data_IF_486128314424
#
_entry.id   IF_486128314424
#
_cell.length_a   1.000
_cell.length_b   1.000
_cell.length_c   1.000
_cell.angle_alpha   90.00
_cell.angle_beta   90.00
_cell.angle_gamma   90.00
#
_symmetry.space_group_name_H-M   'P 1'
#
loop_
_entity.id
_entity.type
_entity.pdbx_description
1 polymer ?
#
# COMPACT_ATOMS: atom_id res chain seq x y z
N UNK A 1 -19.14 -27.28 1.64
CA UNK A 1 -19.61 -25.90 1.56
C UNK A 1 -19.36 -25.13 2.67
N UNK A 2 -20.18 -23.94 2.77
CA UNK A 2 -19.83 -22.96 3.50
C UNK A 2 -18.83 -23.26 5.33
N UNK A 3 -19.36 -24.11 5.56
CA UNK A 3 -18.84 -24.95 6.97
C UNK A 3 -17.55 -25.29 6.42
N UNK A 4 -17.06 -25.56 5.36
CA UNK A 4 -15.66 -26.20 5.26
C UNK A 4 -14.85 -25.15 4.63
N UNK A 5 -14.94 -24.37 4.06
CA UNK A 5 -14.79 -22.79 3.96
C UNK A 5 -14.39 -21.92 4.92
N UNK A 6 -15.27 -21.68 5.92
CA UNK A 6 -14.69 -21.10 7.33
C UNK A 6 -14.04 -21.83 7.88
N UNK A 7 -14.16 -23.27 8.13
CA UNK A 7 -13.16 -23.95 8.97
C UNK A 7 -11.24 -23.69 8.17
N UNK A 8 -11.68 -23.64 6.71
CA UNK A 8 -10.47 -23.50 5.68
C UNK A 8 -9.85 -22.15 6.33
N UNK A 9 -11.00 -21.18 6.25
CA UNK A 9 -10.54 -20.05 6.61
C UNK A 9 -9.49 -19.77 7.81
N UNK A 10 -10.30 -20.69 8.94
CA UNK A 10 -9.67 -20.41 10.25
C UNK A 10 -8.33 -21.15 9.99
N UNK A 11 -8.03 -22.14 9.71
CA UNK A 11 -7.14 -22.37 10.06
C UNK A 11 -5.78 -21.81 8.85
N UNK A 12 -6.21 -21.43 7.79
CA UNK A 12 -5.37 -20.50 7.04
C UNK A 12 -5.05 -19.27 7.16
N UNK A 13 -5.99 -18.68 7.80
CA UNK A 13 -5.90 -17.61 8.48
C UNK A 13 -4.86 -16.53 8.61
N UNK A 14 -3.88 -17.50 10.11
CA UNK A 14 -2.84 -16.69 10.40
C UNK A 14 -1.80 -16.34 9.56
N UNK A 15 -1.64 -17.49 7.87
CA UNK A 15 -0.82 -16.86 7.18
C UNK A 15 -1.56 -16.07 6.13
N UNK A 16 -2.52 -16.30 5.64
CA UNK A 16 -3.25 -15.18 4.57
C UNK A 16 -3.38 -13.85 5.16
N UNK A 17 -3.78 -13.55 6.67
CA UNK A 17 -2.78 -12.04 7.23
C UNK A 17 -2.02 -11.87 7.49
N UNK A 18 -1.20 -12.91 7.81
CA UNK A 18 0.47 -12.61 7.74
C UNK A 18 0.53 -11.70 6.32
N UNK A 19 0.35 -12.80 5.23
CA UNK A 19 0.61 -12.10 3.94
C UNK A 19 -0.09 -11.00 3.59
N UNK A 20 -1.30 -10.63 3.77
CA UNK A 20 -1.80 -9.25 3.76
C UNK A 20 -1.23 -8.43 4.43
N UNK A 21 -0.45 -8.83 5.67
CA UNK A 21 0.45 -7.39 6.24
C UNK A 21 1.39 -7.22 4.89
N UNK A 22 1.97 -8.16 4.97
CA UNK A 22 3.31 -8.37 4.01
C UNK A 22 3.10 -7.32 2.91
N UNK A 23 1.95 -7.82 2.14
CA UNK A 23 1.66 -7.18 0.73
C UNK A 23 1.21 -5.87 1.28
N UNK A 24 0.76 -5.33 2.14
CA UNK A 24 0.66 -3.54 2.70
C UNK A 24 1.89 -3.02 2.57
N UNK A 25 2.88 -3.60 3.54
CA UNK A 25 4.16 -3.45 3.51
C UNK A 25 4.88 -2.82 2.17
N UNK A 26 5.00 -3.86 1.25
CA UNK A 26 5.35 -4.09 -0.01
C UNK A 26 4.66 -2.83 -1.06
N UNK A 27 3.15 -2.38 -1.07
CA UNK A 27 2.32 -1.81 -2.07
C UNK A 27 2.72 -0.52 -1.39
N UNK A 28 2.93 -0.52 0.13
CA UNK A 28 3.10 0.95 0.30
C UNK A 28 4.65 1.33 -0.07
N UNK A 29 5.57 0.49 0.14
CA UNK A 29 7.13 0.71 -0.45
C UNK A 29 7.22 0.99 -2.03
N UNK A 30 6.35 0.56 -2.67
CA UNK A 30 6.06 0.50 -4.18
C UNK A 30 6.04 1.88 -4.44
N UNK A 31 4.52 2.40 -3.70
CA UNK A 31 4.18 3.45 -4.04
C UNK A 31 5.06 4.71 -3.73
N UNK A 32 5.69 4.52 -2.49
CA UNK A 32 6.92 5.88 -2.33
C UNK A 32 7.66 5.47 -3.01
N UNK A 33 8.31 4.50 -3.18
CA UNK A 33 9.50 4.55 -4.35
C UNK A 33 8.90 5.09 -5.77
N UNK A 34 7.67 5.06 -6.28
CA UNK A 34 7.10 5.44 -7.65
C UNK A 34 7.08 6.82 -7.21
N UNK A 35 6.63 7.27 -6.02
CA UNK A 35 6.89 9.02 -5.59
C UNK A 35 7.43 9.66 -6.25
N UNK A 36 8.82 8.79 -5.39
CA UNK A 36 10.44 9.17 -5.78
C UNK A 36 10.54 9.72 -7.35
N UNK A 37 10.30 8.49 -7.93
CA UNK A 37 10.79 8.13 -9.32
C UNK A 37 10.30 9.42 -10.02
N UNK A 38 8.33 9.94 -9.81
CA UNK A 38 8.09 11.19 -10.56
C UNK A 38 8.89 12.28 -10.04
N UNK A 39 9.15 12.32 -9.17
CA UNK A 39 9.89 13.42 -8.00
C UNK A 39 10.96 13.86 -8.80
N UNK A 40 11.79 12.60 -9.21
CA UNK A 40 13.35 12.90 -9.39
C UNK A 40 12.71 13.56 -11.30
N UNK A 41 11.89 13.05 -11.98
CA UNK A 41 11.41 12.95 -13.17
C UNK A 41 11.20 14.51 -13.20
N UNK A 42 10.03 15.11 -12.79
CA UNK A 42 9.40 16.47 -12.82
C UNK A 42 10.60 17.31 -12.54
N UNK A 43 11.52 17.19 -11.36
CA UNK A 43 12.33 18.49 -11.46
C UNK A 43 13.35 18.31 -12.49
N UNK A 44 13.34 17.67 -13.41
CA UNK A 44 14.45 17.35 -14.49
C UNK A 44 13.42 18.13 -15.70
N UNK A 45 12.26 17.86 -15.93
CA UNK A 45 11.62 18.65 -16.79
C UNK A 45 11.61 20.11 -16.97
N UNK A 46 11.48 20.54 -18.24
CA UNK A 46 11.38 21.80 -18.81
C UNK A 46 10.15 22.59 -18.45
N UNK A 47 9.18 21.92 -18.58
CA UNK A 47 7.97 22.58 -18.57
C UNK A 47 7.17 22.02 -17.17
N UNK A 48 7.53 23.31 -16.28
CA UNK A 48 7.33 23.52 -15.18
C UNK A 48 5.80 23.14 -14.69
N UNK A 49 5.01 23.80 -15.27
CA UNK A 49 3.42 23.82 -15.07
C UNK A 49 3.07 21.92 -15.26
N UNK A 50 3.19 21.61 -16.49
CA UNK A 50 3.19 20.04 -16.52
C UNK A 50 3.65 18.97 -15.44
N UNK A 51 4.91 19.55 -14.89
CA UNK A 51 5.48 18.87 -13.57
C UNK A 51 4.89 19.09 -12.59
N UNK A 52 4.54 20.39 -12.18
CA UNK A 52 3.67 20.60 -10.94
C UNK A 52 2.33 19.91 -10.80
N UNK A 53 1.56 19.74 -12.11
CA UNK A 53 0.61 18.31 -12.13
C UNK A 53 0.64 17.15 -11.99
N UNK A 54 1.87 16.70 -12.28
CA UNK A 54 2.46 15.56 -11.75
C UNK A 54 2.71 15.20 -10.53
N UNK A 55 3.32 15.71 -10.15
CA UNK A 55 3.74 16.16 -8.65
C UNK A 55 2.58 15.97 -7.35
N UNK A 56 1.65 16.85 -7.87
CA UNK A 56 -0.03 16.80 -7.33
C UNK A 56 -0.37 15.59 -7.70
N UNK A 57 -0.47 15.13 -8.81
CA UNK A 57 -1.31 13.69 -8.65
C UNK A 57 -0.57 12.62 -8.07
N UNK A 58 1.10 12.51 -8.07
CA UNK A 58 1.58 11.63 -7.19
C UNK A 58 1.37 11.85 -5.66
N UNK A 59 1.11 13.01 -4.89
CA UNK A 59 0.97 13.65 -3.65
C UNK A 59 -0.48 13.15 -3.56
N UNK A 60 -1.75 13.07 -4.22
CA UNK A 60 -2.64 12.64 -4.01
C UNK A 60 -3.02 11.20 -3.60
N UNK A 61 -2.23 10.59 -4.53
CA UNK A 61 -1.95 8.50 -4.43
C UNK A 61 -1.63 8.78 -3.36
N UNK A 62 -0.37 9.33 -3.06
CA UNK A 62 0.24 8.94 -1.56
C UNK A 62 -0.52 9.16 -0.63
N UNK A 63 -1.12 10.37 -0.26
CA UNK A 63 -1.62 11.03 0.24
C UNK A 63 -3.33 9.74 0.75
N UNK A 64 -3.50 9.23 -0.50
CA UNK A 64 -4.73 8.21 -0.28
C UNK A 64 -4.39 6.80 -0.03
N UNK A 65 -3.50 6.18 -0.68
CA UNK A 65 -3.14 4.89 -0.40
C UNK A 65 -2.17 4.46 0.43
N UNK A 66 -1.33 5.04 1.28
CA UNK A 66 0.07 5.12 2.10
C UNK A 66 -0.67 4.92 3.43
N UNK A 67 -1.71 6.04 3.52
CA UNK A 67 -2.84 5.82 5.14
C UNK A 67 -3.62 4.49 4.89
N UNK A 68 -4.30 3.77 3.85
CA UNK A 68 -4.93 2.30 3.66
C UNK A 68 -3.68 1.24 3.64
N UNK A 69 -2.63 1.53 3.08
CA UNK A 69 -1.53 0.48 3.66
C UNK A 69 -0.73 0.39 5.08
N UNK A 70 -1.22 1.48 5.65
CA UNK A 70 -0.75 1.51 7.08
C UNK A 70 -1.63 0.77 7.77
N UNK A 71 -3.35 1.34 7.57
CA UNK A 71 -4.67 0.45 8.48
C UNK A 71 -4.77 -1.08 8.24
N UNK A 72 -3.78 -1.62 6.94
CA UNK A 72 -4.46 -3.18 6.54
C UNK A 72 -2.93 -3.29 7.52
N UNK A 73 -1.77 -2.93 7.68
CA UNK A 73 -1.12 -3.37 8.88
C UNK A 73 -0.84 -3.73 10.04
N UNK A 74 -1.60 -2.25 10.74
CA UNK A 74 -2.30 -2.28 11.42
C UNK A 74 -3.40 -3.38 12.37
N UNK A 75 -4.01 -3.37 11.18
CA UNK A 75 -5.05 -4.62 11.51
C UNK A 75 -4.37 -5.73 11.55
N UNK A 76 -3.97 -5.97 10.65
CA UNK A 76 -2.57 -7.45 10.91
C UNK A 76 -2.13 -7.31 11.60
N UNK A 77 -1.16 -6.68 12.27
CA UNK A 77 -0.42 -6.48 13.47
C UNK A 77 -1.27 -6.43 14.63
N UNK A 78 -1.86 -6.13 14.56
CA UNK A 78 -3.26 -6.17 16.05
C UNK A 78 -3.75 -7.44 15.90
N UNK A 79 -4.12 -8.03 15.45
CA UNK A 79 -5.10 -9.65 15.24
C UNK A 79 -3.69 -10.42 15.80
N UNK A 80 -2.63 -10.03 15.22
CA UNK A 80 -1.50 -11.60 15.49
C UNK A 80 -0.90 -10.61 16.85
N UNK A 81 -1.14 -9.39 17.35
CA UNK A 81 -0.38 -9.08 18.44
C UNK A 81 0.92 -9.05 18.72
N UNK A 82 1.40 -8.63 17.21
CA UNK A 82 2.48 -8.11 17.53
C UNK A 82 2.95 -6.57 17.36
#
# INVERSE_FOLDING_TARGET
>A
GIRLAADYAAKGSVLAVSDAGCAALFCKAALQAAGLNVAINTKLMTDRLHAAGLDEKAARMLAEYVPLADEVYQSVASRLRV
#
